data_IF_917582361581
#
_entry.id   IF_917582361581
#
_cell.length_a   1.000
_cell.length_b   1.000
_cell.length_c   1.000
_cell.angle_alpha   90.00
_cell.angle_beta   90.00
_cell.angle_gamma   90.00
#
_symmetry.space_group_name_H-M   'P 1'
#
loop_
_entity.id
_entity.type
_entity.pdbx_description
1 polymer ?
#
# COMPACT_ATOMS: atom_id res chain seq x y z
N UNK A 1 -18.83 -13.08 1.70
CA UNK A 1 -17.37 -13.27 2.09
C UNK A 1 -16.47 -12.51 1.97
N UNK A 2 -15.26 -12.01 2.57
CA UNK A 2 -14.39 -11.17 2.04
C UNK A 2 -13.58 -11.71 1.13
N UNK A 3 -13.75 -10.79 -0.03
CA UNK A 3 -12.74 -10.99 -1.07
C UNK A 3 -11.26 -11.26 -0.38
N UNK A 4 -10.66 -12.35 -0.93
CA UNK A 4 -9.36 -12.83 -1.02
C UNK A 4 -8.11 -12.00 -1.77
N UNK A 5 -7.58 -10.92 -0.71
CA UNK A 5 -6.80 -9.62 -1.49
C UNK A 5 -5.30 -10.26 -2.45
N UNK A 6 -5.30 -11.87 -2.06
CA UNK A 6 -4.00 -12.39 -2.70
C UNK A 6 -4.72 -13.51 -3.87
N UNK A 7 -5.84 -13.87 -3.93
CA UNK A 7 -6.38 -14.12 -4.82
C UNK A 7 -5.47 -13.67 -6.24
N UNK A 8 -5.21 -14.58 -7.31
CA UNK A 8 -4.48 -14.83 -8.49
C UNK A 8 -2.83 -14.14 -8.41
N UNK A 9 -2.49 -14.03 -7.14
CA UNK A 9 -1.18 -13.77 -6.81
C UNK A 9 -0.12 -15.03 -7.17
N UNK A 10 0.89 -14.94 -7.60
CA UNK A 10 1.74 -15.88 -7.38
C UNK A 10 2.47 -16.42 -6.41
N UNK A 11 2.81 -17.51 -5.54
CA UNK A 11 3.07 -17.68 -4.08
C UNK A 11 4.45 -17.25 -3.91
N UNK A 12 5.62 -17.44 -5.66
CA UNK A 12 6.60 -17.22 -5.38
C UNK A 12 6.84 -16.91 -6.64
N UNK A 13 8.19 -15.47 -7.18
CA UNK A 13 8.77 -15.09 -8.60
C UNK A 13 8.79 -16.23 -9.48
N UNK A 14 8.66 -15.86 -11.13
CA UNK A 14 8.96 -17.00 -11.73
C UNK A 14 10.60 -16.88 -11.89
N UNK A 15 11.11 -15.90 -11.55
CA UNK A 15 12.77 -15.67 -12.05
C UNK A 15 13.06 -14.18 -11.11
N UNK A 16 14.38 -14.54 -10.82
CA UNK A 16 14.76 -13.30 -10.48
C UNK A 16 14.43 -11.38 -10.72
N UNK A 17 14.44 -11.53 -12.07
CA UNK A 17 14.00 -10.12 -12.71
C UNK A 17 12.51 -9.79 -12.44
N UNK A 18 11.43 -11.13 -11.96
CA UNK A 18 10.48 -10.38 -11.83
C UNK A 18 10.14 -9.93 -10.24
N UNK A 19 11.23 -10.26 -9.67
CA UNK A 19 11.56 -9.84 -8.13
C UNK A 19 12.06 -8.74 -7.95
N UNK A 20 13.04 -8.39 -8.68
CA UNK A 20 13.85 -7.06 -8.94
C UNK A 20 13.34 -6.21 -9.39
N UNK A 21 11.95 -6.45 -10.18
CA UNK A 21 10.89 -5.36 -10.85
C UNK A 21 10.25 -4.89 -9.78
N UNK A 22 9.61 -6.21 -9.50
CA UNK A 22 8.30 -5.63 -8.04
C UNK A 22 9.27 -5.06 -7.10
N UNK A 23 10.18 -5.35 -6.25
CA UNK A 23 11.46 -4.32 -5.53
C UNK A 23 11.17 -3.17 -6.17
N UNK A 24 11.88 -2.86 -7.09
CA UNK A 24 12.00 -1.36 -7.68
C UNK A 24 10.28 -0.61 -7.99
N UNK A 25 9.31 -1.58 -7.98
CA UNK A 25 7.79 -0.78 -7.94
C UNK A 25 7.27 -0.67 -6.50
N UNK A 26 7.68 -1.28 -5.97
CA UNK A 26 7.75 -1.05 -4.55
C UNK A 26 8.47 0.19 -3.73
N UNK A 27 9.88 0.29 -3.82
CA UNK A 27 10.58 1.05 -3.34
C UNK A 27 10.07 2.64 -4.04
N UNK A 28 9.57 2.71 -5.48
CA UNK A 28 8.98 3.67 -6.27
C UNK A 28 7.37 4.34 -5.73
N UNK A 29 6.58 3.88 -4.89
CA UNK A 29 5.73 3.57 -4.42
C UNK A 29 5.42 5.32 -3.87
N UNK A 30 5.82 5.60 -3.03
CA UNK A 30 5.72 7.13 -1.99
C UNK A 30 6.49 8.02 -3.34
N UNK A 31 7.10 8.54 -3.87
CA UNK A 31 7.56 8.86 -5.23
C UNK A 31 6.33 9.07 -5.95
N UNK A 32 5.74 8.18 -6.63
CA UNK A 32 4.61 8.06 -7.02
C UNK A 32 3.28 9.03 -6.96
N UNK A 33 3.26 8.48 -5.65
CA UNK A 33 2.05 9.18 -4.81
C UNK A 33 2.43 10.74 -4.69
N UNK A 34 3.61 11.16 -4.05
CA UNK A 34 3.96 12.36 -4.15
C UNK A 34 3.55 13.07 -5.33
N UNK A 35 4.28 12.79 -6.35
CA UNK A 35 4.24 13.55 -7.87
C UNK A 35 2.51 13.35 -7.98
N UNK A 36 1.69 12.50 -7.68
CA UNK A 36 0.36 12.84 -7.93
C UNK A 36 -0.39 14.16 -6.95
N UNK A 37 0.22 13.78 -5.83
CA UNK A 37 -0.17 14.48 -5.07
C UNK A 37 -0.17 16.10 -5.27
N UNK A 38 1.10 16.80 -5.75
CA UNK A 38 1.83 17.88 -6.09
C UNK A 38 1.33 18.58 -7.42
N UNK A 39 1.21 17.70 -8.40
CA UNK A 39 0.71 17.68 -9.88
C UNK A 39 0.25 18.73 -9.87
N UNK A 40 -1.12 19.04 -8.97
CA UNK A 40 -2.16 19.51 -9.57
C UNK A 40 -2.40 20.66 -8.33
N UNK A 41 -2.54 22.03 -8.43
CA UNK A 41 -2.99 23.12 -8.09
C UNK A 41 -4.63 22.87 -8.00
N UNK A 42 -4.68 22.74 -6.19
CA UNK A 42 -6.51 22.60 -5.95
C UNK A 42 -6.78 22.32 -4.74
N UNK A 43 -7.86 22.83 -4.72
CA UNK A 43 -8.48 23.28 -3.44
C UNK A 43 -9.00 21.42 -2.82
N UNK A 44 -7.73 20.81 -1.76
CA UNK A 44 -7.64 19.76 -1.50
C UNK A 44 -9.09 19.13 -0.83
N UNK A 45 -9.74 20.47 -0.47
CA UNK A 45 -11.37 19.73 0.55
C UNK A 45 -12.54 19.28 -0.33
N UNK A 46 -12.80 19.31 -1.70
CA UNK A 46 -13.54 19.07 -2.34
C UNK A 46 -13.51 17.16 -2.55
N UNK A 47 -14.29 16.60 -1.37
CA UNK A 47 -14.51 15.09 -2.38
C UNK A 47 -16.04 15.17 -2.41
N UNK A 48 -15.99 14.65 -3.56
CA UNK A 48 -17.73 14.35 -3.81
C UNK A 48 -18.55 13.50 -2.85
N UNK A 49 -20.08 14.12 -2.45
CA UNK A 49 -20.11 13.13 -1.54
C UNK A 49 -20.18 11.69 -1.31
N UNK A 50 -20.00 11.19 -0.36
CA UNK A 50 -19.20 9.91 -0.16
C UNK A 50 -18.29 9.33 -0.68
N UNK A 51 -17.23 10.03 -1.22
CA UNK A 51 -15.89 9.36 -1.80
C UNK A 51 -14.94 9.83 -0.52
N UNK A 52 -13.95 9.53 -1.01
CA UNK A 52 -12.55 9.44 -0.09
C UNK A 52 -11.91 10.72 -0.45
N UNK A 53 -11.61 11.53 0.57
CA UNK A 53 -10.59 12.68 -0.07
C UNK A 53 -8.89 12.44 -0.21
N UNK A 54 -8.39 13.20 -0.52
CA UNK A 54 -6.75 12.96 -0.80
C UNK A 54 -6.05 12.44 0.27
N UNK A 55 -6.71 13.12 1.37
CA UNK A 55 -6.39 13.08 2.74
C UNK A 55 -6.59 11.57 3.64
N UNK A 56 -7.60 11.01 2.57
CA UNK A 56 -8.13 9.89 3.34
C UNK A 56 -7.33 8.44 2.95
N UNK A 57 -7.28 8.87 1.29
CA UNK A 57 -6.02 8.11 0.69
C UNK A 57 -5.01 7.79 1.36
N UNK A 58 -4.08 8.42 1.30
CA UNK A 58 -3.08 9.15 1.99
C UNK A 58 -2.98 8.69 3.89
N UNK A 59 -3.57 8.81 4.31
CA UNK A 59 -3.70 8.60 5.98
C UNK A 59 -4.02 6.75 5.33
N UNK A 60 -4.92 6.39 4.78
CA UNK A 60 -5.22 4.60 4.77
C UNK A 60 -3.71 4.13 4.30
N UNK A 61 -3.19 4.66 3.20
CA UNK A 61 -1.53 4.40 2.39
C UNK A 61 -0.58 3.68 3.69
N UNK A 62 -0.90 4.94 4.71
CA UNK A 62 0.02 5.18 5.34
C UNK A 62 0.24 4.01 6.50
N UNK A 63 -1.09 3.62 6.83
CA UNK A 63 -1.27 2.41 7.81
C UNK A 63 -1.76 1.52 7.34
N UNK A 64 -2.10 1.07 6.37
CA UNK A 64 -1.59 -0.06 5.32
C UNK A 64 0.01 -0.27 5.53
N UNK A 65 0.23 0.15 4.86
CA UNK A 65 2.22 0.12 4.94
C UNK A 65 2.53 0.03 6.68
N UNK A 66 2.06 0.70 6.83
CA UNK A 66 2.11 -0.23 8.75
C UNK A 66 1.75 -1.42 8.96
N UNK A 67 0.58 -1.64 8.69
CA UNK A 67 0.14 -3.59 8.73
C UNK A 67 1.19 -4.78 7.75
N UNK A 68 1.44 -4.05 6.79
CA UNK A 68 2.52 -4.34 6.21
C UNK A 68 3.60 -5.04 6.66
N UNK A 69 4.27 -3.81 7.42
CA UNK A 69 5.39 -4.35 8.18
C UNK A 69 5.71 -5.00 9.29
N UNK A 70 4.20 -5.53 9.93
CA UNK A 70 4.09 -6.26 10.77
C UNK A 70 4.32 -7.64 9.99
N UNK A 71 2.98 -7.72 9.06
CA UNK A 71 2.86 -8.77 8.09
C UNK A 71 4.27 -9.46 7.95
N UNK A 72 5.53 -8.67 7.25
CA UNK A 72 6.65 -9.08 6.97
C UNK A 72 7.18 -9.58 8.14
N UNK A 73 7.33 -8.50 9.05
CA UNK A 73 7.61 -9.41 10.37
C UNK A 73 7.04 -10.86 10.63
N UNK A 74 5.98 -11.11 10.70
CA UNK A 74 5.17 -13.01 11.25
C UNK A 74 5.59 -13.72 10.25
N UNK A 75 5.91 -12.85 8.98
CA UNK A 75 5.97 -14.33 7.65
C UNK A 75 7.89 -14.27 7.96
N UNK A 76 8.30 -13.49 7.77
CA UNK A 76 9.77 -13.47 8.49
C UNK A 76 10.08 -14.42 10.03
N UNK A 77 9.52 -14.86 10.41
CA UNK A 77 9.70 -14.87 11.68
C UNK A 77 8.67 -16.19 11.93
N UNK A 78 7.72 -16.83 10.82
CA UNK A 78 6.39 -18.07 10.57
C UNK A 78 5.55 -17.61 11.32
N UNK A 79 5.08 -16.60 12.01
CA UNK A 79 3.98 -16.18 12.99
C UNK A 79 3.08 -16.24 12.26
N UNK A 80 1.65 -16.68 12.49
CA UNK A 80 0.50 -16.11 12.23
C UNK A 80 0.25 -14.76 11.90
N UNK A 81 -0.15 -14.52 10.95
CA UNK A 81 -0.80 -13.59 10.67
C UNK A 81 -1.97 -13.12 11.37
N UNK A 82 -2.14 -11.56 11.79
CA UNK A 82 -3.54 -10.75 11.86
C UNK A 82 -4.26 -10.47 11.22
N UNK A 83 -5.01 -10.57 11.47
CA UNK A 83 -6.15 -9.95 10.45
C UNK A 83 -5.49 -8.62 10.42
N UNK A 84 -6.13 -7.63 9.28
CA UNK A 84 -6.20 -6.29 9.24
C UNK A 84 -7.04 -5.43 9.33
N UNK A 85 -6.63 -4.01 10.09
CA UNK A 85 -7.58 -3.62 10.80
C UNK A 85 -8.83 -3.33 9.40
N UNK A 86 -10.15 -2.78 9.39
CA UNK A 86 -11.30 -2.51 8.99
C UNK A 86 -11.09 -0.97 8.56
N UNK A 87 -11.00 -1.06 7.02
CA UNK A 87 -10.83 0.04 6.05
C UNK A 87 -11.93 1.31 6.45
N UNK A 88 -13.05 0.68 7.00
CA UNK A 88 -13.71 2.13 7.33
C UNK A 88 -13.78 3.09 8.08
N UNK A 89 -13.01 2.66 9.24
CA UNK A 89 -12.46 3.55 10.24
C UNK A 89 -12.27 5.10 10.06
N UNK A 90 -11.68 5.16 8.60
CA UNK A 90 -10.86 6.18 8.03
C UNK A 90 -11.82 7.38 7.66
N UNK A 91 -13.56 6.96 6.88
CA UNK A 91 -13.68 7.69 6.01
C UNK A 91 -13.92 9.02 6.87
N UNK A 92 -13.36 10.28 6.77
CA UNK A 92 -13.62 11.64 7.00
C UNK A 92 -13.15 12.12 8.48
N UNK A 93 -11.83 10.69 8.87
CA UNK A 93 -11.52 10.83 9.87
C UNK A 93 -10.20 11.34 10.10
N UNK A 94 -9.62 11.79 9.11
CA UNK A 94 -8.49 12.31 8.85
C UNK A 94 -8.19 13.68 9.23
N UNK A 95 -7.83 13.99 10.67
CA UNK A 95 -7.32 15.47 11.00
C UNK A 95 -5.83 15.50 10.41
N UNK A 96 -5.32 15.03 10.04
CA UNK A 96 -4.14 14.87 9.89
C UNK A 96 -3.74 15.74 8.63
N UNK A 97 -2.60 16.36 8.64
CA UNK A 97 -2.22 17.25 7.06
C UNK A 97 -1.81 16.08 6.60
N UNK A 98 -2.01 16.25 4.95
CA UNK A 98 -2.13 15.15 4.09
C UNK A 98 -0.55 15.04 3.81
N UNK A 99 0.70 16.30 4.10
CA UNK A 99 1.91 16.27 4.23
C UNK A 99 2.42 15.16 4.82
N UNK A 100 1.77 15.08 6.29
CA UNK A 100 2.24 14.55 7.06
C UNK A 100 2.32 12.62 7.25
N UNK A 101 0.84 12.67 6.48
CA UNK A 101 0.84 11.26 6.16
C UNK A 101 1.67 10.21 4.94
N UNK A 102 1.51 11.62 3.98
CA UNK A 102 2.31 11.25 3.14
C UNK A 102 4.43 10.33 3.16
N UNK A 103 4.74 11.63 4.41
CA UNK A 103 5.79 11.03 5.17
C UNK A 103 5.89 10.02 6.14
N UNK A 104 4.74 10.04 6.74
CA UNK A 104 4.65 8.46 7.58
C UNK A 104 4.40 7.29 6.53
N UNK A 105 3.76 7.47 5.40
CA UNK A 105 3.79 6.15 4.36
C UNK A 105 5.24 5.85 3.89
N UNK A 106 5.92 7.31 3.28
CA UNK A 106 7.52 6.91 2.82
C UNK A 106 8.43 6.09 4.08
N UNK A 107 8.55 6.40 5.12
CA UNK A 107 9.27 6.11 6.54
C UNK A 107 9.04 4.73 6.48
N UNK A 108 7.57 4.22 6.71
CA UNK A 108 7.12 2.74 6.79
C UNK A 108 7.31 1.71 5.36
N UNK A 109 7.52 2.25 4.26
CA UNK A 109 7.77 2.22 3.00
C UNK A 109 9.43 1.73 2.99
N UNK A 110 10.18 3.17 3.32
CA UNK A 110 11.12 2.67 3.82
C UNK A 110 11.96 1.74 4.50
N UNK A 111 11.49 1.38 5.36
CA UNK A 111 11.73 0.60 6.82
C UNK A 111 10.95 -0.57 6.00
N UNK A 112 10.25 -1.15 5.19
CA UNK A 112 10.11 -2.51 5.20
C UNK A 112 10.65 -2.83 3.59
N UNK A 113 10.78 -1.81 2.62
CA UNK A 113 11.84 -1.83 1.44
C UNK A 113 13.40 -2.64 1.77
N UNK A 114 13.99 -2.14 3.27
CA UNK A 114 15.33 -2.20 3.41
C UNK A 114 14.99 -3.50 4.37
N UNK A 115 14.29 -4.00 4.70
CA UNK A 115 13.82 -5.07 5.38
C UNK A 115 13.84 -6.61 4.35
N UNK A 116 13.26 -6.16 3.53
CA UNK A 116 13.26 -7.31 1.88
C UNK A 116 14.75 -7.53 1.39
N UNK A 117 15.26 -6.15 0.98
CA UNK A 117 16.30 -5.94 0.16
C UNK A 117 17.49 -6.23 0.73
N UNK A 118 17.61 -6.32 1.83
CA UNK A 118 19.03 -7.37 2.78
C UNK A 118 19.07 -8.61 2.66
N UNK A 119 18.05 -9.38 2.44
CA UNK A 119 17.65 -10.50 2.09
C UNK A 119 17.67 -11.22 0.79
N UNK A 120 17.04 -10.22 0.13
CA UNK A 120 17.81 -10.42 -1.29
C UNK A 120 16.40 -11.73 -1.38
N UNK A 121 16.97 -13.56 -2.44
CA UNK A 121 16.24 -14.03 -2.19
C UNK A 121 15.49 -15.10 -1.24
N UNK A 122 16.44 -14.75 -0.10
CA UNK A 122 15.84 -15.53 1.13
C UNK A 122 14.49 -14.93 1.31
N UNK A 123 14.13 -14.06 1.16
CA UNK A 123 12.52 -13.37 0.78
C UNK A 123 11.55 -14.68 0.36
N UNK A 124 11.89 -15.08 -0.60
CA UNK A 124 11.24 -15.94 -1.43
C UNK A 124 10.51 -17.02 -0.48
N UNK A 125 10.96 -17.58 0.46
CA UNK A 125 10.58 -18.85 0.95
C UNK A 125 9.72 -17.96 2.68
N UNK A 126 9.38 -16.66 2.95
CA UNK A 126 8.84 -16.21 3.84
C UNK A 126 7.58 -16.28 3.71
N UNK A 127 7.17 -17.64 4.27
CA UNK A 127 5.73 -17.40 4.46
C UNK A 127 5.12 -17.96 5.99
N UNK A 128 3.30 -17.52 5.80
CA UNK A 128 2.89 -18.02 6.98
C UNK A 128 1.16 -18.08 7.16
N UNK A 129 0.56 -18.53 7.96
CA UNK A 129 -0.98 -18.96 7.42
C UNK A 129 -1.57 -17.32 8.04
N UNK A 130 -2.77 -17.30 7.07
CA UNK A 130 -3.74 -15.99 7.87
C UNK A 130 -5.27 -17.04 8.23
N UNK A 131 -5.65 -16.67 8.96
CA UNK A 131 -6.86 -17.47 9.35
C UNK A 131 -7.89 -17.29 8.03
N UNK A 132 -8.16 -16.53 7.42
CA UNK A 132 -9.13 -16.09 6.18
C UNK A 132 -8.48 -16.55 4.91
N UNK A 133 -7.33 -16.36 4.58
CA UNK A 133 -6.42 -16.02 3.57
C UNK A 133 -6.21 -17.50 3.48
N UNK A 134 -5.63 -18.79 3.91
CA UNK A 134 -4.35 -19.78 4.20
C UNK A 134 -3.04 -19.10 4.06
N UNK A 135 -2.06 -19.90 3.55
CA UNK A 135 -0.84 -18.94 3.06
C UNK A 135 -1.18 -18.19 2.65
N UNK A 136 -0.09 -17.34 2.94
CA UNK A 136 0.26 -16.14 2.74
C UNK A 136 1.86 -15.86 2.34
N UNK A 137 2.48 -15.65 1.26
CA UNK A 137 4.27 -15.48 0.97
C UNK A 137 4.18 -13.69 1.04
N UNK A 138 5.47 -13.15 1.12
CA UNK A 138 6.09 -12.12 1.40
C UNK A 138 6.01 -11.79 0.17
N UNK A 139 6.08 -12.59 -1.10
CA UNK A 139 5.99 -12.19 -2.76
C UNK A 139 4.37 -11.58 -2.52
N UNK A 140 3.32 -12.48 -1.89
CA UNK A 140 2.10 -12.20 -2.34
C UNK A 140 2.01 -11.08 -2.15
N UNK A 141 2.31 -10.51 -0.77
CA UNK A 141 2.25 -8.92 0.47
C UNK A 141 2.49 -7.86 -0.68
N UNK A 142 3.82 -8.27 -1.20
CA UNK A 142 4.79 -6.80 -1.81
C UNK A 142 3.89 -7.05 -3.03
N UNK A 143 3.68 -7.59 -4.28
CA UNK A 143 2.88 -7.52 -5.03
C UNK A 143 1.45 -7.35 -4.69
N UNK A 144 0.57 -7.62 -3.68
CA UNK A 144 -0.78 -6.70 -3.47
C UNK A 144 -0.40 -5.23 -2.40
N UNK A 145 0.91 -4.89 -2.15
CA UNK A 145 1.22 -3.70 -2.23
C UNK A 145 1.11 -2.78 -3.27
N UNK A 146 2.02 -3.31 -4.42
CA UNK A 146 2.03 -2.64 -5.43
C UNK A 146 0.63 -2.20 -6.27
N UNK A 147 0.16 -3.46 -6.28
CA UNK A 147 -1.23 -3.14 -6.79
C UNK A 147 -2.26 -2.29 -5.92
N UNK A 148 -1.97 -2.27 -4.74
CA UNK A 148 -2.88 -1.46 -3.95
C UNK A 148 -2.60 0.10 -4.13
N UNK A 149 -1.21 0.29 -3.97
CA UNK A 149 -1.11 1.42 -4.17
C UNK A 149 -1.37 2.43 -5.86
N UNK A 150 -1.69 0.83 -6.29
CA UNK A 150 -1.85 1.53 -7.61
C UNK A 150 -3.23 2.02 -8.37
N UNK A 151 -4.05 1.15 -7.08
CA UNK A 151 -5.51 1.73 -7.14
C UNK A 151 -6.02 2.74 -6.75
N UNK A 152 -4.97 3.43 -5.41
CA UNK A 152 -5.57 4.95 -4.48
C UNK A 152 -4.42 5.96 -5.66
N UNK A 153 -3.12 5.37 -6.25
CA UNK A 153 -2.85 6.69 -6.81
C UNK A 153 -3.91 6.91 -8.30
N UNK A 154 -4.46 5.96 -8.91
CA UNK A 154 -5.54 6.34 -9.59
C UNK A 154 -6.41 6.88 -9.35
N UNK A 155 -7.02 6.94 -8.02
CA UNK A 155 -8.32 7.55 -7.34
C UNK A 155 -7.60 8.72 -7.09
N UNK A 156 -6.66 9.75 -6.58
CA UNK A 156 -6.14 10.52 -6.05
C UNK A 156 -5.92 11.62 -7.58
N UNK A 157 -4.90 10.40 -8.88
CA UNK A 157 -5.40 11.57 -10.10
C UNK A 157 -6.51 11.82 -10.37
N UNK A 158 -7.59 10.78 -10.11
CA UNK A 158 -9.34 11.33 -10.75
C UNK A 158 -10.04 12.21 -10.00
N UNK A 159 -8.96 12.51 -8.78
CA UNK A 159 -9.86 13.69 -7.71
C UNK A 159 -9.40 15.22 -8.09
N UNK A 160 -8.34 14.98 -8.55
CA UNK A 160 -7.27 15.82 -9.02
C UNK A 160 -8.00 16.50 -9.88
N UNK A 161 -7.95 15.73 -11.27
CA UNK A 161 -8.35 16.08 -12.42
C UNK A 161 -9.97 16.59 -12.41
N UNK A 162 -10.75 16.72 -11.24
CA UNK A 162 -12.19 16.89 -11.37
C UNK A 162 -11.92 18.53 -10.19
N UNK A 163 -11.49 18.82 -9.96
CA UNK A 163 -10.89 19.97 -9.34
C UNK A 163 -10.75 20.97 -10.25
N UNK A 164 -9.33 20.60 -11.33
CA UNK A 164 -9.18 21.33 -12.05
C UNK A 164 -9.86 21.72 -13.35
N UNK A 165 -11.11 21.16 -13.33
CA UNK A 165 -11.94 21.33 -14.31
C UNK A 165 -13.07 22.60 -13.64
N UNK A 166 -12.80 24.09 -15.20
CA UNK A 166 -13.75 25.17 -14.10
C UNK A 166 -15.21 24.92 -14.70
N UNK A 167 -16.18 25.33 -13.88
CA UNK A 167 -17.74 24.97 -14.54
C UNK A 167 -17.92 26.52 -15.29
#
# INVERSE_FOLDING_TARGET
>A
MADNPFAGLPHRPSHIAEWEDLLVRYELGPRAVRHAVEEVEGDESAAASGSWRVADHLAHLAEREAEAGAWLQALQQGQELKPWAAAEAHRGASRTEPTSDLERYTVHRNRNFARVQRRGVDVWEWESSHALFGAVTAFQLLSYQVRHDGRHLARIREIRRADARPC
#
